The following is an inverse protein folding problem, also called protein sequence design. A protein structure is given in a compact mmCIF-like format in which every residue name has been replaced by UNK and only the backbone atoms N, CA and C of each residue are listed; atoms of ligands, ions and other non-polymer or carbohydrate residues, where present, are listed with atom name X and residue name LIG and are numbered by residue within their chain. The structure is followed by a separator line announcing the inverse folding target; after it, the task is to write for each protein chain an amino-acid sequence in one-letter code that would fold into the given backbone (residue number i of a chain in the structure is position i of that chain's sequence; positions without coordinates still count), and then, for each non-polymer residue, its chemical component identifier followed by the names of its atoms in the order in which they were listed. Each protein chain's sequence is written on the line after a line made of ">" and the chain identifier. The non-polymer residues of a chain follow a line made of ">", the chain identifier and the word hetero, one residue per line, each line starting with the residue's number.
data_IF_532292349265
#
_entry.id   IF_532292349265
#
_cell.length_a   1.000
_cell.length_b   1.000
_cell.length_c   1.000
_cell.angle_alpha   90.00
_cell.angle_beta   90.00
_cell.angle_gamma   90.00
#
_symmetry.space_group_name_H-M   'P 1'
#
loop_
_entity.id
_entity.type
_entity.pdbx_description
1 polymer ?
#
# COMPACT_ATOMS: atom_id res chain seq x y z
N UNK A 1 -14.67 -2.74 3.53
CA UNK A 1 -14.57 -3.60 4.66
C UNK A 1 -15.75 -4.72 4.35
N UNK A 2 -15.60 -5.97 4.52
CA UNK A 2 -16.43 -7.14 3.88
C UNK A 2 -17.37 -7.42 4.79
N UNK A 3 -18.86 -6.97 4.66
CA UNK A 3 -19.68 -7.66 6.17
C UNK A 3 -19.65 -8.84 5.84
N UNK A 4 -19.70 -9.53 7.60
CA UNK A 4 -19.32 -11.25 6.87
C UNK A 4 -20.97 -11.32 7.12
N UNK A 5 -21.81 -11.01 6.22
CA UNK A 5 -23.33 -11.69 6.29
C UNK A 5 -23.70 -13.02 5.68
N UNK A 6 -23.58 -14.34 5.81
CA UNK A 6 -23.41 -15.35 5.32
C UNK A 6 -24.18 -14.80 3.39
N UNK A 7 -25.54 -14.44 3.38
CA UNK A 7 -25.81 -14.18 2.31
C UNK A 7 -25.16 -13.45 1.46
N UNK A 8 -23.77 -12.79 1.56
CA UNK A 8 -23.03 -11.89 0.53
C UNK A 8 -21.60 -12.08 0.68
N UNK A 9 -21.57 -13.60 0.63
CA UNK A 9 -20.20 -14.02 0.31
C UNK A 9 -20.56 -14.24 -0.93
N UNK A 10 -19.98 -13.40 -2.06
CA UNK A 10 -20.44 -12.90 -3.67
C UNK A 10 -18.58 -13.24 -4.02
N UNK A 11 -18.34 -13.97 -4.96
CA UNK A 11 -17.04 -14.20 -5.97
C UNK A 11 -16.49 -13.14 -5.94
N UNK A 12 -16.85 -11.27 -5.57
CA UNK A 12 -16.35 -10.89 -5.58
C UNK A 12 -15.52 -10.46 -4.34
N UNK A 13 -16.08 -11.01 -2.88
CA UNK A 13 -15.44 -11.19 -2.21
C UNK A 13 -14.33 -11.89 -1.99
N UNK A 14 -14.12 -12.78 -2.22
CA UNK A 14 -13.26 -14.09 -2.79
C UNK A 14 -11.81 -13.31 -3.67
N UNK A 15 -12.51 -12.43 -4.42
CA UNK A 15 -11.46 -11.82 -5.39
C UNK A 15 -10.94 -10.85 -4.57
N UNK A 16 -11.63 -10.07 -3.90
CA UNK A 16 -10.78 -8.74 -3.13
C UNK A 16 -10.00 -9.59 -1.97
N UNK A 17 -10.22 -10.87 -0.91
CA UNK A 17 -9.08 -11.58 -0.32
C UNK A 17 -7.87 -12.06 -1.26
N UNK A 18 -8.54 -12.63 -2.11
CA UNK A 18 -7.00 -13.27 -2.70
C UNK A 18 -5.97 -11.60 -3.58
N UNK A 19 -6.63 -10.42 -4.12
CA UNK A 19 -5.80 -9.40 -4.23
C UNK A 19 -5.18 -9.00 -2.99
N UNK A 20 -6.02 -8.74 -2.16
CA UNK A 20 -5.54 -8.55 -0.93
C UNK A 20 -3.77 -9.21 -0.83
N UNK A 21 -3.81 -10.89 -0.42
CA UNK A 21 -3.05 -11.40 -0.22
C UNK A 21 -1.80 -11.68 -1.19
N UNK A 22 -2.48 -11.35 -2.49
CA UNK A 22 -1.28 -11.40 -3.27
C UNK A 22 -0.52 -9.61 -3.37
N UNK A 23 -0.97 -8.60 -3.11
CA UNK A 23 -0.67 -7.05 -2.74
C UNK A 23 0.26 -7.43 -1.88
N UNK A 24 0.23 -7.90 -0.16
CA UNK A 24 1.05 -8.60 0.82
C UNK A 24 2.23 -9.38 0.13
N UNK A 25 2.06 -10.04 -0.47
CA UNK A 25 3.49 -10.93 -1.17
C UNK A 25 4.28 -9.78 -1.87
N UNK A 26 3.49 -9.33 -2.40
CA UNK A 26 4.17 -8.35 -3.43
C UNK A 26 4.93 -7.04 -2.83
N UNK A 27 4.54 -6.70 -1.76
CA UNK A 27 5.32 -6.01 -1.01
C UNK A 27 6.22 -6.22 -0.22
N UNK A 28 5.99 -7.51 0.42
CA UNK A 28 7.19 -8.71 0.81
C UNK A 28 8.47 -8.34 -0.08
N UNK A 29 8.13 -8.81 -1.16
CA UNK A 29 8.92 -9.10 -2.23
C UNK A 29 9.58 -7.63 -2.65
N UNK A 30 9.48 -6.69 -2.81
CA UNK A 30 9.66 -5.31 -3.07
C UNK A 30 10.41 -5.17 -1.74
N UNK A 31 10.06 -5.60 -0.75
CA UNK A 31 10.97 -5.01 0.38
C UNK A 31 12.47 -5.80 0.23
N UNK A 32 12.55 -7.35 0.10
CA UNK A 32 13.06 -8.41 -0.13
C UNK A 32 14.58 -7.98 -1.29
N UNK A 33 13.94 -7.63 -1.82
CA UNK A 33 14.58 -7.00 -3.13
C UNK A 33 14.78 -5.97 -2.96
N UNK A 34 14.94 -4.68 -2.69
CA UNK A 34 15.01 -3.33 -1.86
C UNK A 34 16.75 -3.57 -1.13
N UNK A 35 16.62 -4.56 -0.57
CA UNK A 35 17.91 -4.64 -0.32
C UNK A 35 19.39 -5.16 -0.49
N UNK A 36 19.11 -5.35 -2.20
CA UNK A 36 20.48 -5.77 -3.13
C UNK A 36 19.99 -4.99 -4.01
N UNK A 37 19.04 -4.34 -4.74
CA UNK A 37 18.39 -3.71 -6.00
C UNK A 37 18.56 -2.18 -5.48
N UNK A 38 18.47 -0.87 -6.45
CA UNK A 38 18.24 0.32 -6.10
C UNK A 38 16.47 0.39 -6.50
N UNK A 39 16.17 1.35 -5.93
CA UNK A 39 14.34 1.46 -6.04
C UNK A 39 14.24 1.92 -7.61
N UNK A 40 14.80 2.45 -8.10
CA UNK A 40 14.75 2.68 -9.46
C UNK A 40 14.48 1.43 -10.82
N UNK A 41 15.79 0.42 -10.56
CA UNK A 41 15.61 -0.56 -10.92
C UNK A 41 14.83 -0.80 -10.72
N UNK A 42 13.86 -1.55 -9.70
CA UNK A 42 12.88 -2.27 -8.83
C UNK A 42 11.59 -1.46 -9.65
N UNK A 43 11.44 0.14 -9.27
CA UNK A 43 10.18 0.40 -10.34
C UNK A 43 10.19 0.09 -11.98
N UNK A 44 11.38 0.39 -12.30
CA UNK A 44 11.45 -0.01 -13.92
C UNK A 44 10.51 -1.12 -14.55
N UNK A 45 11.59 -2.53 -13.96
CA UNK A 45 11.62 -3.43 -14.39
C UNK A 45 10.06 -4.56 -13.45
N UNK A 46 9.50 -3.71 -12.62
CA UNK A 46 8.19 -3.99 -11.79
C UNK A 46 7.06 -3.25 -13.33
N UNK A 47 7.07 -2.06 -13.64
CA UNK A 47 6.11 -1.33 -14.73
C UNK A 47 6.01 -2.13 -15.57
N UNK A 48 7.66 -2.23 -16.23
CA UNK A 48 7.56 -3.30 -17.67
C UNK A 48 7.56 -4.13 -17.63
N UNK A 49 7.35 -5.05 -16.93
CA UNK A 49 6.89 -6.53 -16.50
C UNK A 49 5.07 -6.54 -16.54
N UNK A 50 4.70 -5.42 -15.69
CA UNK A 50 2.48 -5.09 -15.95
C UNK A 50 2.34 -4.87 -16.95
N UNK A 51 2.98 -4.53 -18.12
CA UNK A 51 2.68 -4.01 -19.76
C UNK A 51 1.91 -5.26 -20.27
N UNK A 52 3.46 -6.59 -20.34
CA UNK A 52 2.57 -7.72 -20.93
C UNK A 52 2.18 -8.53 -20.45
N UNK A 53 1.97 -8.09 -18.89
CA UNK A 53 0.85 -8.99 -18.31
C UNK A 53 -0.69 -8.74 -17.91
N UNK A 54 -0.98 -7.33 -18.59
CA UNK A 54 -1.97 -6.68 -18.55
C UNK A 54 -2.36 -6.32 -20.20
N UNK A 55 -1.62 -6.76 -20.78
CA UNK A 55 -1.99 -6.51 -22.60
C UNK A 55 -3.19 -7.40 -22.89
N UNK A 56 -3.09 -8.41 -22.86
CA UNK A 56 -3.75 -9.77 -22.91
C UNK A 56 -5.16 -9.74 -22.61
N UNK A 57 -5.53 -9.77 -21.06
CA UNK A 57 -6.96 -8.91 -20.80
C UNK A 57 -6.88 -7.54 -21.71
N UNK A 58 -6.68 -6.61 -21.54
CA UNK A 58 -6.98 -5.26 -22.31
C UNK A 58 -7.40 -5.17 -23.73
N UNK A 59 -6.74 -6.16 -24.25
CA UNK A 59 -6.67 -6.27 -25.65
C UNK A 59 -8.65 -6.80 -25.74
N UNK A 60 -8.63 -7.66 -24.88
CA UNK A 60 -10.32 -8.05 -25.10
C UNK A 60 -11.37 -6.91 -25.11
N UNK A 61 -11.29 -5.52 -24.66
CA UNK A 61 -11.80 -4.22 -23.95
C UNK A 61 -11.79 -3.30 -24.54
N UNK A 62 -10.76 -3.71 -25.27
CA UNK A 62 -9.87 -2.59 -25.99
C UNK A 62 -10.10 -1.10 -26.55
N UNK A 63 -10.57 -0.01 -26.15
CA UNK A 63 -10.93 0.73 -26.94
C UNK A 63 -9.76 2.18 -26.83
N UNK A 64 -9.78 2.97 -28.28
CA UNK A 64 -8.95 3.89 -28.39
C UNK A 64 -10.23 5.20 -27.21
N UNK A 65 -8.83 5.91 -26.13
CA UNK A 65 -9.51 6.94 -25.97
C UNK A 65 -9.39 8.13 -26.73
N UNK A 66 -10.82 8.89 -26.44
CA UNK A 66 -11.01 10.23 -26.92
C UNK A 66 -9.63 11.48 -26.37
N UNK A 67 -9.48 12.37 -27.02
CA UNK A 67 -8.26 13.29 -27.38
C UNK A 67 -8.29 13.99 -25.59
N UNK A 68 -9.37 14.34 -25.61
CA UNK A 68 -9.22 14.83 -24.27
C UNK A 68 -9.14 13.94 -22.67
N UNK A 69 -9.34 12.72 -23.14
CA UNK A 69 -9.18 11.36 -21.67
C UNK A 69 -7.88 11.29 -21.54
N UNK A 70 -6.92 11.83 -22.65
CA UNK A 70 -5.24 11.90 -23.25
C UNK A 70 -4.24 12.46 -21.43
N UNK A 71 -4.43 13.39 -21.35
CA UNK A 71 -4.52 14.31 -20.06
C UNK A 71 -4.32 13.37 -19.06
N UNK A 72 -5.42 13.01 -18.99
CA UNK A 72 -5.81 12.50 -17.19
C UNK A 72 -4.81 10.93 -17.34
N UNK A 73 -4.95 10.17 -18.61
CA UNK A 73 -4.22 9.26 -18.26
C UNK A 73 -2.97 9.11 -18.52
N UNK A 74 -1.82 10.43 -19.14
CA UNK A 74 -0.76 10.28 -18.95
C UNK A 74 -0.54 10.89 -17.10
N UNK A 75 -1.37 12.06 -16.73
CA UNK A 75 -1.05 12.52 -15.07
C UNK A 75 -1.12 11.42 -14.06
N UNK A 76 -2.29 10.35 -14.48
CA UNK A 76 -2.49 8.78 -13.68
C UNK A 76 -1.29 8.57 -13.83
N UNK A 77 -0.79 8.01 -14.78
CA UNK A 77 0.50 7.49 -15.14
C UNK A 77 1.63 7.65 -14.44
N UNK A 78 2.08 9.04 -14.30
CA UNK A 78 3.16 9.88 -13.61
C UNK A 78 2.83 9.47 -12.68
N UNK A 79 1.71 9.99 -12.00
CA UNK A 79 1.05 9.96 -10.65
C UNK A 79 1.62 8.72 -9.85
N UNK A 80 1.16 7.53 -10.34
CA UNK A 80 1.00 6.56 -9.89
C UNK A 80 2.37 5.81 -10.23
N UNK A 81 2.92 6.07 -10.87
CA UNK A 81 4.81 5.88 -11.37
C UNK A 81 5.36 6.60 -9.90
N UNK A 82 5.22 7.87 -10.43
CA UNK A 82 5.89 8.74 -8.78
C UNK A 82 5.90 8.20 -7.68
N UNK A 83 4.35 7.77 -6.96
CA UNK A 83 3.68 7.26 -6.13
C UNK A 83 4.22 5.83 -5.70
N UNK A 84 4.45 4.74 -6.81
CA UNK A 84 5.40 3.59 -6.92
C UNK A 84 6.31 3.56 -6.38
N UNK A 85 7.43 4.27 -6.61
CA UNK A 85 8.87 5.22 -6.47
C UNK A 85 9.07 5.71 -5.31
N UNK A 86 8.20 6.35 -4.86
CA UNK A 86 8.05 6.92 -3.61
C UNK A 86 8.16 5.50 -2.32
N UNK A 87 6.50 4.71 -2.94
CA UNK A 87 6.66 3.74 -1.63
C UNK A 87 7.94 2.71 -1.62
N UNK A 88 8.57 2.55 -3.11
CA UNK A 88 9.51 1.52 -2.86
C UNK A 88 10.92 1.78 -2.15
N UNK A 89 11.22 3.22 -2.33
CA UNK A 89 12.22 3.81 -1.66
C UNK A 89 12.34 4.20 -0.07
N UNK A 90 10.39 4.32 0.23
CA UNK A 90 10.51 4.19 2.02
C UNK A 90 10.69 2.80 2.08
N UNK A 91 9.94 1.08 1.68
CA UNK A 91 10.59 0.41 1.82
C UNK A 91 11.97 -0.04 1.93
N UNK A 92 12.95 0.67 1.52
CA UNK A 92 14.35 0.40 1.45
C UNK A 92 14.62 1.59 2.58
N UNK A 93 14.00 2.25 3.42
CA UNK A 93 14.50 3.23 4.30
C UNK A 93 14.10 2.63 5.50
N UNK A 94 12.83 1.97 5.32
CA UNK A 94 12.58 1.07 6.77
C UNK A 94 11.88 0.10 6.79
N UNK A 95 11.27 -0.49 7.90
CA UNK A 95 10.69 -2.07 7.94
C UNK A 95 9.00 -1.90 7.36
N UNK A 96 9.19 -3.08 6.80
CA UNK A 96 7.40 -2.71 6.35
C UNK A 96 6.45 -2.79 7.57
N UNK A 97 6.40 -2.89 8.56
CA UNK A 97 5.66 -2.82 10.10
C UNK A 97 5.34 -1.34 9.87
N UNK A 98 6.67 -0.71 10.24
CA UNK A 98 6.82 0.77 9.89
C UNK A 98 5.64 1.43 9.46
N UNK A 99 6.02 1.03 8.05
CA UNK A 99 4.92 2.03 6.96
C UNK A 99 3.60 1.57 7.14
N UNK A 100 3.08 0.18 7.28
CA UNK A 100 1.60 -0.29 7.64
C UNK A 100 0.61 0.77 7.92
N UNK A 101 1.09 1.82 8.77
CA UNK A 101 0.17 2.95 9.74
C UNK A 101 -0.31 4.16 8.33
N UNK A 102 0.98 4.16 7.53
CA UNK A 102 0.82 5.33 6.66
C UNK A 102 -0.09 4.56 5.69
N UNK A 103 -0.01 3.69 4.82
CA UNK A 103 -0.83 3.08 4.27
C UNK A 103 -2.85 3.18 4.40
N UNK A 104 -2.72 3.26 5.49
CA UNK A 104 -3.90 3.53 6.36
C UNK A 104 -4.11 4.81 6.22
N UNK A 105 -3.52 5.65 6.06
CA UNK A 105 -3.86 7.24 6.23
C UNK A 105 -4.24 7.49 4.25
N UNK A 106 -3.97 6.67 3.29
CA UNK A 106 -4.62 6.76 2.31
C UNK A 106 -6.16 6.47 2.11
N UNK A 107 -6.02 5.65 2.69
CA UNK A 107 -8.13 5.38 2.89
C UNK A 107 -8.97 6.57 3.80
N UNK A 108 -8.23 7.71 4.24
CA UNK A 108 -8.55 8.71 4.37
C UNK A 108 -8.47 9.91 3.67
N UNK A 109 -7.24 9.99 2.73
CA UNK A 109 -6.99 10.96 1.98
C UNK A 109 -8.06 10.33 0.72
N UNK A 110 -8.34 9.36 0.35
CA UNK A 110 -9.01 8.86 -0.85
C UNK A 110 -10.64 9.19 -0.91
N UNK A 111 -11.27 8.82 0.47
CA UNK A 111 -12.88 9.12 1.30
C UNK A 111 -12.52 10.30 1.24
N UNK A 112 -11.78 11.33 1.67
CA UNK A 112 -11.93 12.59 1.89
C UNK A 112 -12.16 13.17 0.49
N UNK A 113 -11.44 12.58 -0.61
CA UNK A 113 -11.54 12.87 -2.23
C UNK A 113 -12.54 12.35 -3.04
N UNK A 114 -13.19 11.40 -2.26
CA UNK A 114 -14.43 10.98 -2.49
C UNK A 114 -15.25 11.84 -2.59
N UNK A 115 -15.63 11.97 -1.18
CA UNK A 115 -16.72 12.94 -1.01
C UNK A 115 -17.01 14.23 -1.39
N UNK A 116 -15.55 14.83 -1.55
CA UNK A 116 -15.68 16.42 -2.09
C UNK A 116 -15.85 16.09 -3.82
N UNK A 117 -15.36 15.41 -4.02
CA UNK A 117 -15.16 15.32 -6.12
C UNK A 117 -16.27 14.70 -6.41
N UNK A 118 -17.05 13.55 -5.73
CA UNK A 118 -18.05 12.74 -6.00
C UNK A 118 -19.12 12.89 -4.80
N UNK A 119 -19.06 13.22 -4.22
CA UNK A 119 -20.35 13.62 -3.03
C UNK A 119 -20.68 11.96 -2.39
N UNK A 120 -19.76 11.27 -2.43
CA UNK A 120 -19.79 9.86 -2.34
C UNK A 120 -19.82 9.96 -0.48
N UNK A 121 -21.10 9.74 -0.12
CA UNK A 121 -20.93 9.27 1.70
C UNK A 121 -20.79 7.87 2.27
N UNK A 122 -19.45 8.41 3.18
CA UNK A 122 -19.22 6.84 3.56
C UNK A 122 -20.17 6.29 4.39
N UNK A 123 -20.72 5.34 4.15
CA UNK A 123 -21.55 4.59 5.49
C UNK A 123 -21.14 4.43 6.70
N UNK A 124 -22.18 4.32 8.19
CA UNK A 124 -21.50 4.63 9.03
C UNK A 124 -20.35 3.06 9.35
N UNK A 125 -21.05 1.68 8.86
CA UNK A 125 -20.54 0.60 9.14
C UNK A 125 -18.88 0.69 8.66
N UNK A 126 -18.97 1.23 7.00
CA UNK A 126 -17.42 1.55 6.85
C UNK A 126 -16.42 2.16 7.35
N UNK A 127 -17.00 3.77 8.09
CA UNK A 127 -16.75 4.86 8.76
C UNK A 127 -16.16 3.72 9.88
N UNK A 128 -17.18 3.33 10.78
CA UNK A 128 -16.58 2.25 12.20
C UNK A 128 -15.62 1.57 12.28
N UNK A 129 -15.22 0.92 10.53
CA UNK A 129 -14.52 -0.11 10.22
C UNK A 129 -12.84 0.71 9.97
N UNK A 130 -13.31 1.87 9.41
CA UNK A 130 -12.00 2.66 8.94
C UNK A 130 -11.47 3.31 10.17
N UNK A 131 -12.15 3.32 10.97
CA UNK A 131 -11.84 4.06 12.90
C UNK A 131 -11.06 3.20 13.28
N UNK A 132 -11.95 1.82 13.56
CA UNK A 132 -11.06 0.11 13.97
C UNK A 132 -9.36 0.13 13.44
N UNK A 133 -9.57 -0.08 12.05
CA UNK A 133 -8.28 -0.25 11.58
C UNK A 133 -7.01 0.90 11.85
N UNK A 134 -7.23 2.13 11.43
CA UNK A 134 -7.06 3.06 12.13
C UNK A 134 -6.38 3.00 13.16
N UNK A 135 -6.90 3.20 14.68
CA UNK A 135 -6.99 2.74 15.83
C UNK A 135 -5.62 1.61 16.21
N UNK A 136 -5.60 0.60 15.40
CA UNK A 136 -4.85 -0.30 15.05
C UNK A 136 -3.72 0.06 15.32
N UNK A 137 -3.49 0.29 13.75
CA UNK A 137 -2.37 0.88 13.13
C UNK A 137 -1.66 2.41 13.77
N UNK A 138 -2.06 3.43 14.56
CA UNK A 138 -1.61 3.67 15.39
C UNK A 138 -1.11 3.31 17.07
N UNK A 139 -1.52 2.29 17.35
CA UNK A 139 -1.31 1.48 18.30
C UNK A 139 0.06 0.83 17.78
N UNK A 140 -0.11 0.15 16.67
CA UNK A 140 1.16 -0.69 16.03
C UNK A 140 2.21 0.11 16.00
N UNK A 141 2.51 1.18 15.96
CA UNK A 141 3.02 2.30 15.13
C UNK A 141 3.47 3.02 16.47
N UNK A 142 3.16 3.34 17.74
CA UNK A 142 3.30 3.95 18.94
C UNK A 142 4.37 2.59 19.56
N UNK A 143 3.81 1.47 19.33
CA UNK A 143 4.82 0.42 20.53
C UNK A 143 5.69 -0.23 19.73
N UNK A 144 5.97 -0.26 18.02
CA UNK A 144 7.31 0.15 17.48
C UNK A 144 8.14 1.03 17.59
N UNK A 145 7.74 2.24 17.73
CA UNK A 145 8.71 3.68 17.86
C UNK A 145 9.12 2.79 19.78
N UNK A 146 8.23 2.71 20.39
CA UNK A 146 8.53 2.73 21.84
C UNK A 146 9.69 1.42 21.78
N UNK A 147 9.52 0.02 21.22
CA UNK A 147 10.85 -0.70 21.59
C UNK A 147 12.22 0.10 20.52
N UNK A 148 11.80 0.12 19.28
CA UNK A 148 12.80 0.90 18.79
C UNK A 148 13.70 2.24 19.51
N UNK A 149 13.14 3.09 20.99
CA UNK A 149 13.70 3.78 21.68
C UNK A 149 14.29 2.79 22.76
N UNK A 150 13.73 2.00 22.72
CA UNK A 150 14.31 1.23 24.09
C UNK A 150 15.71 0.60 23.74
N UNK A 151 15.46 0.19 22.63
CA UNK A 151 17.00 -0.48 22.17
C UNK A 151 18.04 0.28 21.90
N UNK A 152 17.87 1.09 21.57
CA UNK A 152 18.69 2.50 21.57
C UNK A 152 19.49 3.34 22.84
N UNK A 153 18.78 2.79 23.74
CA UNK A 153 18.97 3.32 25.28
C UNK A 153 20.76 2.85 25.34
N UNK A 154 21.35 3.84 25.93
CA UNK A 154 22.85 3.63 26.49
C UNK A 154 23.24 2.15 26.77
N UNK A 155 22.43 1.97 27.93
CA UNK A 155 22.16 0.93 29.05
C UNK A 155 22.28 -0.25 28.54
N UNK A 156 21.20 -0.68 27.30
CA UNK A 156 21.04 -1.54 26.35
C UNK A 156 21.99 -2.25 26.07
N UNK A 157 22.97 -1.03 24.99
CA UNK A 157 24.16 -1.20 23.92
C UNK A 157 25.21 -1.77 24.72
N UNK A 158 25.67 -1.03 25.90
CA UNK A 158 26.34 -1.32 26.84
C UNK A 158 26.76 -2.79 27.65
N UNK A 159 25.46 -3.54 27.73
CA UNK A 159 25.19 -4.95 28.11
C UNK A 159 25.79 -6.02 27.05
N UNK A 160 25.69 -5.33 25.34
CA UNK A 160 26.17 -6.17 24.55
C UNK A 160 27.20 -6.51 24.05
N UNK A 161 27.71 -5.21 24.17
CA UNK A 161 29.47 -5.46 24.02
C UNK A 161 30.12 -6.17 25.25
N UNK A 162 30.54 -7.67 24.54
CA UNK A 162 31.27 -8.48 25.39
C UNK A 162 32.74 -7.83 26.13
N UNK A 163 33.25 -7.78 27.22
CA UNK A 163 34.32 -7.82 27.48
C UNK A 163 35.09 -8.29 27.03
N UNK A 164 36.09 -8.00 26.09
CA UNK A 164 37.41 -9.11 25.93
C UNK A 164 38.10 -8.80 27.11
#
# INVERSE_FOLDING_TARGET
>A
IVRPTAADFSSATLIALLAAAISGGVTISIKYLSRTDPADRIVILTTLLWVPLSLPFALTVWKWPDAATWPWLILSGGLGTAGHYCWTRALKMAEASALAPLSYLQLLVVGTLAWLLFGEVIDNYTAAGAAIVIAASLYIARREARVARDLNKPETVAKQTPTL
#
